data_IF_302456449418
#
_entry.id   IF_302456449418
#
_cell.length_a   1.000
_cell.length_b   1.000
_cell.length_c   1.000
_cell.angle_alpha   90.00
_cell.angle_beta   90.00
_cell.angle_gamma   90.00
#
_symmetry.space_group_name_H-M   'P 1'
#
loop_
_entity.id
_entity.type
_entity.pdbx_description
1 polymer ?
#
# COMPACT_ATOMS: atom_id res chain seq x y z
N UNK A 1 -14.41 1.08 2.13
CA UNK A 1 -14.78 2.68 2.26
C UNK A 1 -15.75 3.59 1.30
N UNK A 2 -15.73 3.04 0.24
CA UNK A 2 -17.07 4.06 -0.72
C UNK A 2 -18.12 3.61 -0.81
N UNK A 3 -18.41 2.54 0.22
CA UNK A 3 -19.40 1.75 0.05
C UNK A 3 -20.17 2.10 1.83
N UNK A 4 -18.86 1.23 2.99
CA UNK A 4 -19.46 1.26 4.16
C UNK A 4 -19.05 2.95 4.68
N UNK A 5 -18.51 3.47 4.11
CA UNK A 5 -18.28 4.83 4.55
C UNK A 5 -19.67 5.66 4.99
N UNK A 6 -19.85 6.13 6.09
CA UNK A 6 -21.68 7.21 6.00
C UNK A 6 -21.30 8.42 5.55
N UNK A 7 -22.71 9.39 5.38
CA UNK A 7 -22.48 10.27 4.49
C UNK A 7 -21.90 11.52 4.87
N UNK A 8 -21.55 11.80 6.05
CA UNK A 8 -20.76 12.72 6.64
C UNK A 8 -19.39 12.42 6.46
N UNK A 9 -18.70 11.41 6.62
CA UNK A 9 -17.25 10.68 6.42
C UNK A 9 -17.06 10.86 4.60
N UNK A 10 -18.01 10.68 3.50
CA UNK A 10 -18.32 10.61 2.67
C UNK A 10 -18.07 12.16 1.78
N UNK A 11 -18.67 13.23 2.11
CA UNK A 11 -18.20 14.42 2.31
C UNK A 11 -16.99 15.28 2.73
N UNK A 12 -16.56 14.54 4.11
CA UNK A 12 -14.86 15.09 4.74
C UNK A 12 -14.05 14.63 3.59
N UNK A 13 -14.46 12.92 3.25
CA UNK A 13 -13.33 12.52 2.45
C UNK A 13 -12.84 12.74 1.25
N UNK A 14 -13.96 13.80 0.54
CA UNK A 14 -13.98 13.99 -1.35
C UNK A 14 -14.26 12.69 -1.72
N UNK A 15 -15.06 11.60 -1.19
CA UNK A 15 -15.40 10.20 -1.80
C UNK A 15 -16.89 10.54 -2.97
N UNK A 16 -16.26 10.00 -4.19
CA UNK A 16 -17.34 9.71 -5.11
C UNK A 16 -17.76 8.30 -5.80
N UNK A 17 -18.48 7.93 -6.41
CA UNK A 17 -18.82 7.11 -6.99
C UNK A 17 -17.85 6.37 -7.29
N UNK A 18 -17.38 4.54 -7.89
CA UNK A 18 -16.97 3.57 -8.12
C UNK A 18 -15.93 4.12 -9.35
N UNK A 19 -17.42 4.92 -10.33
CA UNK A 19 -17.16 5.34 -11.97
C UNK A 19 -16.64 6.23 -12.19
N UNK A 20 -15.64 6.71 -11.19
CA UNK A 20 -14.89 8.05 -11.11
C UNK A 20 -13.43 7.93 -10.42
N UNK A 21 -12.95 7.10 -10.66
CA UNK A 21 -11.83 6.65 -10.15
C UNK A 21 -11.09 5.87 -10.95
N UNK A 22 -10.16 6.42 -11.55
CA UNK A 22 -9.13 5.95 -12.93
C UNK A 22 -8.67 4.30 -12.62
N UNK A 23 -7.80 4.95 -11.17
CA UNK A 23 -7.45 3.59 -10.52
C UNK A 23 -8.32 2.56 -10.36
N UNK A 24 -9.62 2.42 -10.25
CA UNK A 24 -10.70 1.40 -10.12
C UNK A 24 -10.83 1.19 -11.70
N UNK A 25 -9.83 0.20 -12.43
CA UNK A 25 -10.29 -0.11 -13.43
C UNK A 25 -11.43 -0.97 -14.21
N UNK A 26 -11.21 -1.67 -13.20
CA UNK A 26 -12.77 -3.10 -13.00
C UNK A 26 -13.89 -2.36 -12.33
N UNK A 27 -14.13 -1.42 -11.72
CA UNK A 27 -14.46 -0.90 -11.16
C UNK A 27 -15.62 -1.25 -9.89
N UNK A 28 -16.74 -1.81 -9.75
CA UNK A 28 -17.08 -2.40 -8.40
C UNK A 28 -17.01 -3.91 -8.74
N UNK A 29 -16.25 -4.59 -8.34
CA UNK A 29 -16.02 -6.18 -8.68
C UNK A 29 -16.75 -6.37 -6.64
N UNK A 30 -17.84 -7.07 -7.18
CA UNK A 30 -18.14 -7.59 -5.43
C UNK A 30 -17.68 -9.45 -5.86
N UNK A 31 -16.91 -9.39 -4.33
CA UNK A 31 -16.62 -10.88 -3.74
C UNK A 31 -18.12 -11.35 -3.35
N UNK A 32 -18.17 -12.75 -3.92
CA UNK A 32 -19.55 -13.54 -3.63
C UNK A 32 -19.59 -13.71 -2.17
N UNK A 33 -20.82 -13.91 -1.27
CA UNK A 33 -21.05 -14.15 0.36
C UNK A 33 -19.93 -12.99 1.15
N UNK A 34 -19.36 -11.75 0.59
CA UNK A 34 -19.18 -10.61 1.44
C UNK A 34 -19.63 -8.98 1.02
N UNK A 35 -20.07 -8.21 1.89
CA UNK A 35 -20.39 -6.75 1.82
C UNK A 35 -19.41 -6.17 2.39
N UNK A 36 -19.04 -5.63 1.14
CA UNK A 36 -18.31 -4.32 1.75
C UNK A 36 -18.54 -3.39 2.84
N UNK A 37 -19.65 -2.80 2.80
CA UNK A 37 -19.82 -2.02 4.27
C UNK A 37 -19.70 -2.51 5.70
N UNK A 38 -20.32 -3.87 5.70
CA UNK A 38 -19.82 -5.24 6.80
C UNK A 38 -18.63 -4.82 6.72
N UNK A 39 -17.63 -4.91 6.13
CA UNK A 39 -15.79 -5.34 5.75
C UNK A 39 -15.51 -3.66 6.90
N UNK A 40 -15.90 -2.85 6.14
CA UNK A 40 -15.79 -1.56 6.67
C UNK A 40 -16.06 -1.62 7.69
N UNK A 41 -17.18 -2.17 7.89
CA UNK A 41 -17.44 -1.78 9.43
C UNK A 41 -16.57 -2.69 10.80
N UNK A 42 -16.83 -3.91 10.45
CA UNK A 42 -15.50 -4.60 11.23
C UNK A 42 -14.31 -4.04 11.47
N UNK A 43 -13.60 -3.70 10.12
CA UNK A 43 -12.52 -3.07 10.12
C UNK A 43 -12.24 -2.01 11.29
N UNK A 44 -13.13 -1.33 11.35
CA UNK A 44 -13.42 0.06 11.97
C UNK A 44 -13.33 -0.11 13.37
N UNK A 45 -14.17 -1.21 13.56
CA UNK A 45 -14.50 -1.82 15.06
C UNK A 45 -12.79 -2.45 15.43
N UNK A 46 -12.46 -3.11 14.80
CA UNK A 46 -10.93 -3.88 14.70
C UNK A 46 -9.58 -2.62 15.32
N UNK A 47 -9.84 -1.70 14.69
CA UNK A 47 -8.99 -0.67 14.54
C UNK A 47 -9.18 0.20 16.54
N UNK A 48 -10.43 0.65 16.57
CA UNK A 48 -11.12 0.78 17.90
C UNK A 48 -10.64 -0.17 19.19
N UNK A 49 -10.68 -1.59 19.24
CA UNK A 49 -10.09 -2.48 19.75
C UNK A 49 -8.91 -2.55 19.90
N UNK A 50 -7.93 -2.07 18.76
CA UNK A 50 -6.52 -1.89 18.66
C UNK A 50 -6.44 -0.61 19.03
N UNK A 51 -7.05 -0.01 19.74
CA UNK A 51 -6.72 1.52 20.66
C UNK A 51 -6.22 2.21 19.73
N UNK A 52 -6.65 2.02 18.68
CA UNK A 52 -5.89 3.40 17.37
C UNK A 52 -7.16 4.68 17.18
N UNK A 53 -6.31 5.94 18.10
CA UNK A 53 -7.62 6.92 18.08
C UNK A 53 -7.98 7.60 16.83
N UNK A 54 -9.45 8.46 16.65
CA UNK A 54 -9.98 8.25 15.68
C UNK A 54 -9.75 9.41 14.91
N UNK A 55 -8.74 10.53 15.51
CA UNK A 55 -8.06 11.31 14.53
C UNK A 55 -6.46 10.34 13.74
N UNK A 56 -6.44 9.10 13.72
CA UNK A 56 -5.13 8.67 13.51
C UNK A 56 -6.09 7.69 12.39
N UNK A 57 -7.38 7.10 12.42
CA UNK A 57 -8.21 6.13 11.72
C UNK A 57 -8.56 7.66 11.06
N UNK A 58 -9.16 8.96 10.90
CA UNK A 58 -9.44 9.65 10.04
C UNK A 58 -8.39 9.72 8.75
N UNK A 59 -7.01 10.34 9.50
CA UNK A 59 -5.92 10.50 8.90
C UNK A 59 -6.15 9.42 7.82
N UNK A 60 -5.39 8.12 8.13
CA UNK A 60 -5.53 7.03 7.08
C UNK A 60 -6.37 7.08 5.95
N UNK A 61 -7.63 7.24 6.20
CA UNK A 61 -8.88 7.30 5.65
C UNK A 61 -8.57 8.34 4.65
N UNK A 62 -8.07 9.63 5.16
CA UNK A 62 -8.18 10.76 4.22
C UNK A 62 -6.60 10.43 2.98
N UNK A 63 -5.75 10.01 3.56
CA UNK A 63 -4.40 9.05 2.87
C UNK A 63 -4.91 8.43 1.54
N UNK A 64 -6.02 7.20 2.19
CA UNK A 64 -6.58 6.47 0.85
C UNK A 64 -7.40 7.30 -0.22
N UNK A 65 -8.37 8.30 0.43
CA UNK A 65 -8.83 8.48 -0.45
C UNK A 65 -8.29 9.76 -1.44
N UNK A 66 -6.96 10.27 -0.78
CA UNK A 66 -6.00 11.11 -1.75
C UNK A 66 -5.49 10.34 -2.69
N UNK A 67 -4.88 8.91 -2.37
CA UNK A 67 -4.66 8.10 -3.25
C UNK A 67 -5.37 7.89 -4.81
N UNK A 68 -6.59 7.78 -4.19
CA UNK A 68 -7.87 7.98 -5.30
C UNK A 68 -7.96 9.15 -6.06
N UNK A 69 -7.68 10.29 -5.34
CA UNK A 69 -8.25 11.60 -6.33
C UNK A 69 -6.97 11.55 -7.01
N UNK A 70 -5.60 10.95 -6.70
CA UNK A 70 -4.72 11.33 -7.44
C UNK A 70 -4.44 10.57 -8.92
N UNK A 71 -4.99 9.08 -9.10
CA UNK A 71 -5.47 8.81 -10.07
C UNK A 71 -6.12 9.53 -11.43
N UNK A 72 -7.34 10.64 -10.63
CA UNK A 72 -8.33 11.35 -11.30
C UNK A 72 -7.44 12.48 -12.21
N UNK A 73 -5.95 13.19 -11.40
CA UNK A 73 -5.42 13.84 -12.46
C UNK A 73 -5.22 13.72 -13.95
N UNK A 74 -5.42 14.43 -14.03
CA UNK A 74 -5.26 14.49 -16.31
C UNK A 74 -4.07 15.84 -16.72
N UNK A 75 -3.74 15.13 -17.40
CA UNK A 75 -2.37 16.08 -17.94
C UNK A 75 -2.70 16.53 -19.70
N UNK A 76 -1.85 17.56 -19.55
CA UNK A 76 -2.15 17.95 -21.21
C UNK A 76 -1.18 18.58 -21.45
N UNK A 77 -0.64 18.08 -22.73
CA UNK A 77 0.75 18.65 -23.32
C UNK A 77 0.06 20.10 -24.47
N UNK A 78 0.87 21.16 -23.89
CA UNK A 78 0.48 22.68 -24.51
C UNK A 78 0.96 22.30 -26.04
N UNK A 79 0.45 23.67 -26.95
CA UNK A 79 -0.20 23.61 -27.97
C UNK A 79 1.17 23.99 -28.94
N UNK A 80 2.29 24.94 -28.09
CA UNK A 80 3.09 25.10 -28.71
C UNK A 80 4.74 25.06 -27.82
N UNK A 81 4.36 23.68 -26.87
CA UNK A 81 5.73 23.61 -26.46
C UNK A 81 5.15 21.81 -25.79
N UNK A 82 6.24 20.78 -25.16
CA UNK A 82 6.06 19.82 -24.74
C UNK A 82 6.30 19.70 -23.44
N UNK A 83 5.62 20.75 -22.94
CA UNK A 83 4.82 20.95 -21.30
C UNK A 83 3.94 20.56 -20.93
N UNK A 84 3.83 19.85 -20.09
CA UNK A 84 3.00 19.22 -18.99
C UNK A 84 1.72 20.50 -19.01
N UNK A 85 0.77 20.68 -19.08
CA UNK A 85 -0.86 21.09 -18.59
C UNK A 85 -1.77 20.84 -18.07
N UNK A 86 -2.06 21.58 -16.72
CA UNK A 86 -3.22 20.75 -15.91
C UNK A 86 -5.03 21.77 -15.82
N UNK A 87 -5.37 21.47 -16.87
CA UNK A 87 -6.85 22.43 -17.64
C UNK A 87 -7.90 22.49 -16.63
N UNK A 88 -7.74 20.95 -15.81
CA UNK A 88 -8.60 21.12 -14.86
C UNK A 88 -7.94 20.47 -13.78
N UNK A 89 -7.90 21.17 -12.37
CA UNK A 89 -6.91 21.16 -11.04
C UNK A 89 -8.30 20.64 -10.53
N UNK A 90 -9.06 20.56 -10.49
CA UNK A 90 -10.45 19.69 -9.02
C UNK A 90 -9.97 18.44 -8.47
N UNK A 91 -9.18 17.73 -9.22
CA UNK A 91 -8.76 16.49 -8.37
C UNK A 91 -7.84 17.42 -7.78
N UNK A 92 -6.49 18.11 -8.08
CA UNK A 92 -5.71 18.14 -7.55
C UNK A 92 -5.85 19.14 -5.87
N UNK A 93 -6.97 19.93 -6.03
CA UNK A 93 -7.64 20.70 -5.16
C UNK A 93 -7.90 19.68 -4.20
N UNK A 94 -8.88 18.63 -4.74
CA UNK A 94 -9.56 17.67 -3.65
C UNK A 94 -8.25 16.97 -2.76
N UNK A 95 -7.42 16.50 -3.71
CA UNK A 95 -6.03 15.87 -2.99
C UNK A 95 -5.26 17.16 -2.02
N UNK A 96 -5.17 18.15 -2.12
CA UNK A 96 -4.54 19.34 -1.24
C UNK A 96 -5.49 19.19 0.06
N UNK A 97 -6.42 19.45 -0.68
CA UNK A 97 -7.71 19.75 0.58
C UNK A 97 -7.44 19.00 1.88
N UNK A 98 -7.21 17.59 1.24
CA UNK A 98 -7.33 16.13 2.14
C UNK A 98 -5.67 16.02 3.07
N UNK A 99 -4.80 16.47 2.29
CA UNK A 99 -3.36 16.45 2.96
C UNK A 99 -2.69 17.77 3.79
N UNK A 100 -3.88 18.87 3.69
CA UNK A 100 -3.56 20.33 4.13
C UNK A 100 -2.71 20.64 3.27
N UNK A 101 -2.19 20.89 1.89
CA UNK A 101 -1.38 21.49 0.92
C UNK A 101 -1.92 22.52 0.24
N UNK A 102 -0.66 23.14 -0.02
CA UNK A 102 -1.40 24.80 -1.13
C UNK A 102 -1.56 24.10 -2.09
N UNK A 103 -2.58 24.41 -3.35
CA UNK A 103 -2.90 23.63 -4.44
C UNK A 103 -1.66 24.46 -5.56
N UNK A 104 -1.35 25.51 -5.50
CA UNK A 104 -0.83 26.08 -6.28
C UNK A 104 1.55 25.63 -5.86
N UNK A 105 1.55 25.32 -4.97
CA UNK A 105 2.49 25.06 -4.34
C UNK A 105 2.88 23.39 -5.16
N UNK A 106 1.44 22.83 -4.91
CA UNK A 106 1.69 20.97 -5.02
C UNK A 106 1.90 21.15 -7.16
N UNK A 107 0.85 22.16 -7.73
CA UNK A 107 0.89 21.72 -9.36
C UNK A 107 1.93 22.42 -9.67
N UNK A 108 2.84 23.00 -9.20
CA UNK A 108 3.87 23.99 -9.51
C UNK A 108 5.51 22.81 -9.59
N UNK A 109 5.05 22.03 -8.09
CA UNK A 109 6.17 20.70 -8.05
C UNK A 109 5.75 19.72 -9.09
N UNK A 110 4.81 19.62 -9.42
CA UNK A 110 4.40 18.48 -10.41
C UNK A 110 4.81 18.89 -11.87
N UNK A 111 4.25 20.09 -12.10
CA UNK A 111 4.55 20.47 -13.41
C UNK A 111 6.26 21.21 -13.76
N UNK A 112 6.84 21.91 -12.63
CA UNK A 112 8.01 22.33 -12.30
C UNK A 112 8.70 22.27 -11.53
N UNK A 113 9.14 20.65 -11.12
CA UNK A 113 10.24 20.38 -10.35
C UNK A 113 11.59 21.48 -9.85
N UNK A 114 11.80 21.65 -8.73
CA UNK A 114 12.91 22.55 -8.64
C UNK A 114 14.29 21.09 -8.24
N UNK A 115 14.51 21.25 -8.81
CA UNK A 115 15.83 20.25 -8.59
C UNK A 115 17.43 20.69 -8.75
N UNK A 116 18.28 20.00 -7.93
CA UNK A 116 19.34 20.71 -7.31
C UNK A 116 20.11 19.63 -8.02
N UNK A 117 20.93 20.67 -9.07
CA UNK A 117 22.13 20.19 -9.45
C UNK A 117 23.31 21.01 -9.08
N UNK A 118 24.53 20.19 -9.29
CA UNK A 118 25.72 20.69 -8.17
C UNK A 118 25.31 21.40 -6.88
N UNK A 119 25.40 23.07 -7.04
CA UNK A 119 25.46 23.56 -6.01
C UNK A 119 23.60 24.60 -6.09
N UNK A 120 23.55 24.29 -7.01
CA UNK A 120 22.56 25.51 -7.36
C UNK A 120 20.91 24.92 -7.87
N UNK A 121 20.12 25.61 -8.03
CA UNK A 121 18.78 24.60 -7.97
C UNK A 121 17.92 25.13 -9.64
N UNK A 122 17.55 24.64 -10.23
CA UNK A 122 17.06 25.09 -11.58
C UNK A 122 15.44 24.20 -11.68
N UNK A 123 14.89 24.94 -12.53
CA UNK A 123 13.25 24.49 -12.40
C UNK A 123 13.87 23.78 -13.91
N UNK A 124 12.55 22.94 -13.96
CA UNK A 124 12.46 22.11 -15.03
C UNK A 124 11.24 22.18 -15.28
N UNK A 125 10.60 22.32 -16.56
CA UNK A 125 9.29 21.96 -16.72
C UNK A 125 9.65 20.45 -17.36
N UNK A 126 7.67 19.78 -17.02
CA UNK A 126 8.02 18.05 -17.18
C UNK A 126 6.78 18.14 -18.72
N UNK A 127 7.18 17.07 -19.17
CA UNK A 127 6.50 16.65 -20.42
C UNK A 127 5.18 16.33 -19.33
N UNK A 128 3.93 15.84 -20.76
CA UNK A 128 2.93 15.31 -20.08
C UNK A 128 3.37 13.79 -19.45
N UNK A 129 3.96 12.85 -19.96
CA UNK A 129 4.30 11.57 -19.82
C UNK A 129 4.98 11.35 -18.22
N UNK A 130 5.84 12.41 -18.06
CA UNK A 130 6.82 12.59 -17.06
C UNK A 130 5.59 13.16 -15.91
N UNK A 131 4.58 14.00 -15.78
CA UNK A 131 3.72 14.36 -14.95
C UNK A 131 3.12 13.36 -14.80
N UNK A 132 2.13 12.49 -15.22
CA UNK A 132 1.45 11.37 -14.96
C UNK A 132 2.35 10.16 -14.54
N UNK A 133 3.39 10.15 -14.84
CA UNK A 133 4.98 9.01 -14.01
C UNK A 133 4.84 9.53 -12.53
N UNK A 134 4.76 10.71 -12.18
CA UNK A 134 4.81 11.32 -11.31
C UNK A 134 3.78 11.42 -10.38
N UNK A 135 2.96 11.76 -10.63
CA UNK A 135 1.54 11.39 -9.84
C UNK A 135 1.57 9.65 -9.53
N UNK A 136 1.55 8.89 -10.24
CA UNK A 136 1.27 7.40 -10.36
C UNK A 136 2.46 7.14 -9.15
N UNK A 137 3.89 7.68 -9.35
CA UNK A 137 4.93 7.33 -8.26
C UNK A 137 4.44 7.77 -7.07
N UNK A 138 4.16 8.97 -6.90
CA UNK A 138 3.59 9.75 -5.35
C UNK A 138 2.52 8.72 -5.26
N UNK A 139 1.17 8.21 -6.10
CA UNK A 139 0.44 7.50 -5.27
C UNK A 139 0.90 6.36 -4.80
N UNK A 140 1.84 5.53 -5.39
CA UNK A 140 2.29 4.42 -5.07
C UNK A 140 3.02 4.18 -3.57
N UNK A 141 4.25 5.37 -3.64
CA UNK A 141 4.91 5.96 -2.73
C UNK A 141 3.83 6.27 -1.10
N UNK A 142 3.02 7.25 -1.39
CA UNK A 142 1.44 7.65 -0.95
C UNK A 142 1.46 6.58 0.37
N UNK A 143 0.93 5.79 -0.44
CA UNK A 143 -0.06 4.08 -0.38
C UNK A 143 1.41 3.24 0.79
N UNK A 144 2.20 3.45 0.41
CA UNK A 144 3.13 2.46 0.54
C UNK A 144 3.57 2.80 2.24
N UNK A 145 3.66 4.17 2.06
CA UNK A 145 4.26 4.84 3.25
C UNK A 145 3.37 4.47 4.36
N UNK A 146 1.93 4.92 4.12
CA UNK A 146 0.77 4.78 4.99
C UNK A 146 0.61 3.45 5.25
N UNK A 147 0.55 2.54 4.46
CA UNK A 147 0.73 0.62 5.02
C UNK A 147 1.90 0.30 6.10
N UNK A 148 2.95 0.88 5.69
CA UNK A 148 4.39 1.00 6.59
C UNK A 148 3.55 1.36 8.05
N UNK A 149 3.69 2.81 7.94
CA UNK A 149 3.09 3.58 9.28
C UNK A 149 2.54 2.49 9.92
N UNK A 150 1.36 1.98 9.30
CA UNK A 150 0.00 1.16 9.84
C UNK A 150 0.44 -0.11 10.62
N UNK A 151 1.77 -0.93 10.01
CA UNK A 151 2.05 -2.13 10.67
C UNK A 151 2.87 -1.94 11.94
N UNK A 152 3.61 -0.66 11.68
CA UNK A 152 4.46 -0.10 12.48
C UNK A 152 3.54 0.44 13.70
N UNK A 153 2.50 1.16 13.46
CA UNK A 153 1.36 1.56 14.73
C UNK A 153 0.43 -0.15 14.88
N UNK A 154 0.38 -0.93 14.39
CA UNK A 154 -0.05 -2.06 14.79
C UNK A 154 0.81 -2.70 16.19
N UNK A 155 2.05 -2.76 15.32
CA UNK A 155 2.82 -3.60 16.14
C UNK A 155 3.05 -2.64 17.75
N UNK A 156 3.18 -1.21 17.32
CA UNK A 156 3.43 -0.81 18.98
C UNK A 156 2.11 -0.85 20.06
N UNK A 157 0.75 -1.27 19.06
CA UNK A 157 -0.44 -1.31 19.93
C UNK A 157 -0.23 -2.94 20.94
N UNK A 158 0.23 -3.74 20.30
CA UNK A 158 0.71 -5.11 20.57
C UNK A 158 1.71 -5.36 21.58
N UNK A 159 2.72 -4.72 21.46
CA UNK A 159 4.16 -4.48 22.25
C UNK A 159 4.04 -3.89 23.43
N UNK A 160 2.32 -3.83 24.04
CA UNK A 160 2.37 -3.16 25.65
C UNK A 160 2.74 -4.48 26.73
N UNK A 161 2.83 -5.44 26.36
CA UNK A 161 3.89 -6.47 27.12
C UNK A 161 5.00 -6.90 26.79
N UNK A 162 6.05 -6.02 27.65
CA UNK A 162 6.82 -6.30 27.66
C UNK A 162 7.77 -7.41 29.03
N UNK A 163 6.64 -8.72 28.67
CA UNK A 163 7.21 -10.01 29.41
C UNK A 163 8.11 -10.34 28.46
N UNK A 164 9.81 -10.51 28.62
CA UNK A 164 10.55 -11.40 27.78
C UNK A 164 10.29 -12.66 28.37
N UNK A 165 9.67 -12.99 27.19
CA UNK A 165 8.96 -14.75 26.96
C UNK A 165 10.13 -15.47 26.62
N UNK A 166 11.03 -16.14 26.92
CA UNK A 166 12.33 -17.05 26.67
C UNK A 166 11.90 -17.72 25.40
N UNK A 167 11.16 -17.95 24.80
CA UNK A 167 10.29 -18.27 23.56
C UNK A 167 9.32 -17.63 23.21
N UNK A 168 9.23 -17.40 21.50
CA UNK A 168 8.37 -17.11 20.76
C UNK A 168 8.06 -18.08 19.28
N UNK A 169 6.79 -17.89 19.02
CA UNK A 169 6.40 -18.95 17.80
C UNK A 169 6.28 -17.48 16.88
N UNK A 170 6.80 -17.96 15.62
CA UNK A 170 6.72 -16.99 14.82
C UNK A 170 6.06 -17.76 13.32
N UNK A 171 4.98 -16.84 12.98
CA UNK A 171 3.79 -17.49 11.80
C UNK A 171 4.42 -16.85 10.42
N UNK A 172 4.79 -17.41 9.52
CA UNK A 172 4.89 -16.90 8.43
C UNK A 172 3.61 -17.29 7.30
N UNK A 173 3.07 -16.02 7.17
CA UNK A 173 2.33 -15.67 5.67
C UNK A 173 2.92 -14.76 5.17
N UNK A 174 3.01 -15.04 3.69
CA UNK A 174 3.92 -14.51 2.30
C UNK A 174 2.24 -14.84 1.43
N UNK A 175 1.77 -13.64 0.95
CA UNK A 175 1.20 -13.45 -0.09
C UNK A 175 1.53 -14.79 -1.58
N UNK A 176 0.78 -15.62 -1.90
CA UNK A 176 1.07 -16.52 -3.41
C UNK A 176 1.74 -15.27 -4.64
N UNK A 177 2.42 -16.05 -5.29
CA UNK A 177 3.20 -15.84 -6.52
C UNK A 177 1.86 -15.27 -7.36
N UNK A 178 1.33 -14.20 -7.61
CA UNK A 178 0.39 -13.65 -8.69
C UNK A 178 1.36 -13.08 -9.98
N UNK A 179 1.71 -14.22 -11.30
CA UNK A 179 2.09 -14.24 -12.37
C UNK A 179 0.81 -13.27 -13.02
N UNK A 180 1.37 -12.03 -13.70
CA UNK A 180 0.68 -11.32 -14.64
C UNK A 180 1.46 -11.07 -15.54
N UNK A 181 0.61 -11.26 -16.95
CA UNK A 181 1.56 -11.27 -17.92
C UNK A 181 2.09 -9.89 -18.54
N UNK A 182 1.53 -8.57 -18.09
CA UNK A 182 2.29 -7.25 -17.89
C UNK A 182 2.86 -6.39 -16.80
N UNK A 183 4.30 -5.96 -17.68
CA UNK A 183 4.56 -5.21 -16.95
C UNK A 183 4.64 -4.48 -15.51
N UNK A 184 4.94 -5.49 -14.46
CA UNK A 184 5.24 -5.18 -13.21
C UNK A 184 6.76 -4.37 -13.30
N UNK A 185 7.39 -3.50 -13.10
CA UNK A 185 8.96 -2.78 -13.01
C UNK A 185 9.85 -3.87 -12.49
N UNK A 186 10.98 -4.75 -13.46
CA UNK A 186 12.06 -5.54 -13.16
C UNK A 186 12.57 -5.53 -11.52
N UNK A 187 12.17 -4.25 -11.06
CA UNK A 187 12.60 -3.93 -9.85
C UNK A 187 11.51 -4.63 -8.69
N UNK A 188 10.45 -4.16 -8.99
CA UNK A 188 9.05 -4.83 -8.35
C UNK A 188 9.46 -6.91 -8.03
N UNK A 189 9.78 -7.41 -9.50
CA UNK A 189 10.16 -8.50 -9.78
C UNK A 189 11.22 -8.84 -9.01
N UNK A 190 12.34 -8.02 -8.82
CA UNK A 190 13.63 -8.37 -8.13
C UNK A 190 13.31 -8.52 -6.46
N UNK A 191 12.73 -7.61 -6.21
CA UNK A 191 12.65 -7.13 -4.83
C UNK A 191 11.75 -8.76 -4.33
N UNK A 192 10.66 -9.27 -5.18
CA UNK A 192 9.58 -10.22 -4.97
C UNK A 192 10.76 -11.97 -4.74
N UNK A 193 11.65 -11.45 -6.19
CA UNK A 193 12.25 -13.07 -6.14
C UNK A 193 13.57 -13.23 -5.36
N UNK A 194 14.13 -11.74 -4.50
CA UNK A 194 15.08 -12.23 -3.75
C UNK A 194 14.57 -12.31 -2.15
N UNK A 195 13.48 -11.98 -2.05
CA UNK A 195 12.73 -12.21 -0.81
C UNK A 195 12.51 -13.80 -1.12
N UNK A 196 11.88 -14.47 -2.25
CA UNK A 196 11.90 -15.98 -2.63
C UNK A 196 13.00 -16.47 -2.24
N UNK A 197 14.35 -15.72 -3.09
CA UNK A 197 16.12 -16.68 -3.06
C UNK A 197 16.06 -17.03 -1.40
N UNK A 198 15.71 -16.11 -0.24
CA UNK A 198 16.33 -16.38 0.77
C UNK A 198 15.45 -17.66 1.16
N UNK A 199 14.14 -18.18 0.31
CA UNK A 199 13.39 -19.45 0.71
C UNK A 199 13.93 -20.63 0.13
N UNK A 200 15.43 -20.25 -0.39
CA UNK A 200 15.99 -21.66 -1.18
C UNK A 200 17.13 -22.02 0.08
N UNK A 201 17.97 -20.85 0.91
CA UNK A 201 18.46 -21.31 2.25
C UNK A 201 17.44 -22.01 3.08
N UNK A 202 15.99 -22.10 2.72
CA UNK A 202 14.96 -22.80 3.74
C UNK A 202 15.08 -24.10 3.38
N UNK A 203 14.54 -24.37 1.91
CA UNK A 203 15.11 -25.91 1.55
C UNK A 203 16.08 -26.46 1.82
N UNK A 204 17.57 -25.95 2.24
CA UNK A 204 18.38 -26.35 2.66
C UNK A 204 18.12 -26.43 4.24
N UNK A 205 17.60 -25.68 4.91
CA UNK A 205 17.14 -25.92 5.90
C UNK A 205 16.06 -26.50 6.59
N UNK A 206 15.13 -27.26 5.41
CA UNK A 206 14.12 -28.06 5.91
C UNK A 206 14.11 -29.33 5.09
N UNK A 207 15.57 -29.79 4.38
CA UNK A 207 16.01 -30.80 4.94
C UNK A 207 16.99 -31.53 5.45
N UNK A 208 17.91 -30.87 6.10
CA UNK A 208 18.74 -30.84 7.50
C UNK A 208 17.57 -31.15 8.51
N UNK A 209 16.50 -30.39 9.09
CA UNK A 209 15.81 -30.68 10.01
C UNK A 209 14.24 -31.97 9.58
N UNK A 210 14.53 -32.01 8.15
CA UNK A 210 13.39 -33.21 7.71
C UNK A 210 14.20 -34.36 8.33
N UNK A 211 15.65 -34.60 8.06
CA UNK A 211 16.63 -35.75 8.94
C UNK A 211 16.48 -35.68 10.12
N UNK A 212 16.91 -35.06 10.83
CA UNK A 212 17.27 -35.01 12.24
C UNK A 212 15.70 -35.51 12.86
N UNK A 213 14.22 -35.18 12.47
CA UNK A 213 12.99 -35.92 13.39
C UNK A 213 12.42 -37.06 12.61
N UNK A 214 13.05 -37.32 11.61
CA UNK A 214 12.61 -38.61 10.70
C UNK A 214 14.08 -39.46 11.21
N UNK A 215 15.12 -39.99 12.02
CA UNK A 215 16.22 -40.27 12.84
C UNK A 215 15.42 -40.67 13.76
N UNK A 216 14.25 -39.25 14.65
CA UNK A 216 13.60 -39.60 15.74
C UNK A 216 12.76 -40.31 15.84
N UNK A 217 12.23 -40.79 14.82
CA UNK A 217 10.29 -40.89 14.56
C UNK A 217 10.42 -42.75 14.23
N UNK A 218 11.63 -43.17 14.14
CA UNK A 218 12.21 -44.78 13.73
C UNK A 218 12.87 -45.17 14.25
N UNK A 219 13.26 -44.86 15.69
CA UNK A 219 13.40 -45.98 16.89
C UNK A 219 12.71 -46.15 17.89
N UNK A 220 10.99 -45.82 17.93
CA UNK A 220 10.18 -45.61 18.51
C UNK A 220 9.22 -46.88 18.31
N UNK A 221 9.21 -47.25 17.13
CA UNK A 221 8.38 -48.34 16.60
C UNK A 221 9.22 -49.04 16.69
N UNK A 222 10.49 -49.27 16.65
CA UNK A 222 11.22 -50.76 17.11
C UNK A 222 11.42 -51.44 18.22
N UNK A 223 10.76 -50.87 19.51
CA UNK A 223 10.90 -51.16 20.89
C UNK A 223 9.70 -51.76 21.51
N UNK A 224 8.71 -51.56 20.99
CA UNK A 224 6.84 -52.14 21.20
C UNK A 224 6.98 -53.82 20.66
N UNK A 225 7.90 -54.53 19.71
CA UNK A 225 7.42 -55.66 19.04
C UNK A 225 8.70 -56.36 19.83
N UNK A 226 9.45 -56.63 21.09
CA UNK A 226 9.69 -57.41 22.05
C UNK A 226 9.13 -57.55 23.72
N UNK A 227 8.12 -57.63 23.28
CA UNK A 227 7.41 -58.28 24.60
C UNK A 227 5.98 -58.14 24.49
#
# INVERSE_FOLDING_TARGET
>A
MLTGAGEKLRSELCLEDYSKYRFLSNGNVTLPGQQDTELFTETMDAFQIMSIPEEERTGLLKVMSAVLQLGNMSFKKERHSDQASMPDDTAAQKVCHLLSINVTDFTRAILSPRIKVGRDYVQKAQTQEQAEFAIEALAKASYERMFRWLVLRINRALDKTKRQGASFIGILDIAGFEIFEVSCSVLDRLIVMHRNSGSVIRRSTLMGLGQSVWYSQQYWSLFNAAC
#
